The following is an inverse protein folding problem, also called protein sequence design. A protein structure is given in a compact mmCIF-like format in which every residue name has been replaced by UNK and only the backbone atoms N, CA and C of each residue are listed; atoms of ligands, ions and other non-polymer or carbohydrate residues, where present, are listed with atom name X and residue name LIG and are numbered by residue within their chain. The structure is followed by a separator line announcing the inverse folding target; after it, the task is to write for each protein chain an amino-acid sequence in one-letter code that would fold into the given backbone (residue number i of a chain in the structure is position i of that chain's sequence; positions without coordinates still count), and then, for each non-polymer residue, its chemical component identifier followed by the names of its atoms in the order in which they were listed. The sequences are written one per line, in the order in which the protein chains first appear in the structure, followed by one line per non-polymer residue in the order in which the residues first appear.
data_IF_262578496996
#
_entry.id   IF_262578496996
#
_cell.length_a   1.000
_cell.length_b   1.000
_cell.length_c   1.000
_cell.angle_alpha   90.00
_cell.angle_beta   90.00
_cell.angle_gamma   90.00
#
_symmetry.space_group_name_H-M   'P 1'
#
loop_
_entity.id
_entity.type
_entity.pdbx_description
1 polymer ?
#
# COMPACT_ATOMS: atom_id res chain seq x y z
N UNK A 1 23.34 -4.49 -18.42
CA UNK A 1 22.49 -3.23 -17.92
C UNK A 1 23.57 -2.82 -17.07
N UNK A 2 23.74 -1.74 -17.18
CA UNK A 2 25.12 -1.13 -16.62
C UNK A 2 24.45 -0.47 -14.48
N UNK A 3 25.36 -0.78 -13.98
CA UNK A 3 24.76 -0.70 -12.71
C UNK A 3 25.34 1.00 -12.60
N UNK A 4 24.08 1.82 -12.93
CA UNK A 4 24.19 3.23 -12.66
C UNK A 4 24.56 3.40 -11.04
N UNK A 5 26.55 3.41 -11.11
CA UNK A 5 27.18 4.06 -9.73
C UNK A 5 26.33 5.24 -9.13
N UNK A 6 25.89 5.15 -8.12
CA UNK A 6 25.31 6.40 -6.90
C UNK A 6 26.14 7.22 -7.89
N UNK A 7 26.22 8.71 -7.96
CA UNK A 7 26.69 9.82 -8.19
C UNK A 7 26.92 10.54 -6.92
N UNK A 8 28.70 9.77 -6.30
CA UNK A 8 28.74 10.41 -4.80
C UNK A 8 28.63 11.75 -4.88
N UNK A 9 29.43 12.46 -5.68
CA UNK A 9 29.89 13.92 -5.65
C UNK A 9 28.49 15.05 -6.28
N UNK A 10 27.43 14.15 -6.81
CA UNK A 10 26.25 14.78 -6.97
C UNK A 10 25.65 14.54 -5.66
N UNK A 11 25.67 13.89 -4.46
CA UNK A 11 24.79 13.58 -3.19
C UNK A 11 25.68 14.37 -2.52
N UNK A 12 27.41 14.69 -2.48
CA UNK A 12 27.56 15.58 -1.66
C UNK A 12 27.53 16.71 -1.76
N UNK A 13 26.85 17.04 -3.37
CA UNK A 13 26.44 18.64 -3.09
C UNK A 13 25.00 18.64 -2.72
N UNK A 14 24.16 18.12 -2.70
CA UNK A 14 22.98 18.00 -2.37
C UNK A 14 22.79 18.00 -0.88
N UNK A 15 23.82 16.99 -0.20
CA UNK A 15 24.31 17.38 1.21
C UNK A 15 24.56 18.87 2.15
N UNK A 16 24.92 19.71 0.93
CA UNK A 16 25.00 20.97 1.58
C UNK A 16 23.79 21.61 1.36
N UNK A 17 22.60 21.28 0.78
CA UNK A 17 21.62 22.36 0.68
C UNK A 17 20.69 21.96 2.44
N UNK A 18 19.50 23.08 2.30
CA UNK A 18 18.75 22.91 3.49
C UNK A 18 18.16 21.48 3.12
N UNK A 19 17.82 21.29 4.57
CA UNK A 19 16.94 19.75 4.55
C UNK A 19 15.86 19.64 3.89
N UNK A 20 15.29 20.79 4.39
CA UNK A 20 13.70 20.35 3.30
C UNK A 20 14.01 20.33 2.07
N UNK A 21 15.13 21.16 1.28
CA UNK A 21 15.51 20.88 -0.05
C UNK A 21 16.11 19.60 -0.43
N UNK A 22 16.44 19.17 0.35
CA UNK A 22 17.41 18.02 0.27
C UNK A 22 16.33 16.78 0.18
N UNK A 23 15.43 16.91 1.26
CA UNK A 23 14.18 15.96 1.29
C UNK A 23 13.26 15.91 -0.13
N UNK A 24 13.08 17.16 -0.68
CA UNK A 24 12.84 17.63 -1.65
C UNK A 24 13.52 16.88 -2.89
N UNK A 25 14.31 16.62 -2.52
CA UNK A 25 15.13 16.30 -4.35
C UNK A 25 15.39 14.87 -3.74
N UNK A 26 15.37 14.17 -2.86
CA UNK A 26 15.41 12.51 -2.74
C UNK A 26 14.03 12.33 -2.43
N UNK A 27 13.19 13.39 -2.47
CA UNK A 27 11.27 12.93 -2.87
C UNK A 27 10.95 12.47 -4.40
N UNK A 28 11.57 12.91 -4.67
CA UNK A 28 12.00 12.64 -7.04
C UNK A 28 12.40 11.99 -7.25
N UNK A 29 13.42 11.14 -6.46
CA UNK A 29 14.02 9.93 -7.27
C UNK A 29 13.18 8.72 -7.05
N UNK A 30 13.73 7.74 -7.58
CA UNK A 30 13.19 6.39 -8.13
C UNK A 30 13.05 5.58 -6.52
N UNK A 31 12.12 5.43 -6.10
CA UNK A 31 12.24 4.53 -4.74
C UNK A 31 13.11 3.34 -4.63
N UNK A 32 13.33 2.47 -5.78
CA UNK A 32 14.35 1.71 -6.12
C UNK A 32 15.86 2.10 -5.20
N UNK A 33 15.95 3.00 -5.71
CA UNK A 33 17.67 4.18 -5.45
C UNK A 33 17.49 4.35 -3.74
N UNK A 34 16.84 4.66 -3.22
CA UNK A 34 16.60 5.12 -1.77
C UNK A 34 17.54 4.56 -0.70
N UNK A 35 17.66 3.04 -1.18
CA UNK A 35 18.29 1.76 0.11
C UNK A 35 19.33 2.42 -0.08
N UNK A 36 19.99 2.49 -1.42
CA UNK A 36 21.07 2.80 -1.42
C UNK A 36 21.99 4.00 -0.68
N UNK A 37 21.14 4.95 -1.03
CA UNK A 37 21.29 5.97 -0.42
C UNK A 37 21.44 6.35 1.32
N UNK A 38 21.05 4.93 2.07
CA UNK A 38 20.52 5.06 3.14
C UNK A 38 22.21 5.12 3.80
N UNK A 39 23.01 4.10 2.63
CA UNK A 39 24.46 4.64 3.34
C UNK A 39 25.07 6.06 3.27
N UNK A 40 24.51 6.57 2.66
CA UNK A 40 25.02 8.14 2.20
C UNK A 40 24.70 9.08 3.50
N UNK A 41 25.95 9.07 4.69
CA UNK A 41 25.99 9.82 6.27
C UNK A 41 25.30 11.30 6.05
N UNK A 42 25.56 11.80 5.28
CA UNK A 42 25.34 13.16 5.06
C UNK A 42 23.44 13.21 4.89
N UNK A 43 22.80 12.46 3.77
CA UNK A 43 21.45 13.05 3.84
C UNK A 43 20.84 11.87 4.25
N UNK A 44 21.81 10.89 5.17
CA UNK A 44 20.81 9.29 5.89
C UNK A 44 19.71 9.59 6.37
N UNK A 45 19.38 10.86 7.39
CA UNK A 45 18.05 11.55 7.32
C UNK A 45 16.62 11.60 6.40
N UNK A 46 17.54 12.29 6.05
CA UNK A 46 16.24 12.19 5.11
C UNK A 46 15.73 11.17 3.79
N UNK A 47 16.87 10.77 3.75
CA UNK A 47 16.87 9.58 3.44
C UNK A 47 15.67 8.75 3.61
N UNK A 48 15.68 7.95 4.84
CA UNK A 48 14.73 6.81 5.68
C UNK A 48 13.56 8.42 6.16
N UNK A 49 14.00 9.20 6.20
CA UNK A 49 12.45 10.27 6.34
C UNK A 49 11.21 10.04 5.66
N UNK A 50 12.16 10.34 4.17
CA UNK A 50 11.55 10.09 2.82
C UNK A 50 11.12 8.22 2.36
N UNK A 51 11.77 7.55 2.97
CA UNK A 51 11.60 6.12 2.36
C UNK A 51 10.14 5.59 3.37
N UNK A 52 10.51 6.28 4.24
CA UNK A 52 9.21 5.71 5.59
C UNK A 52 8.07 6.31 5.51
N UNK A 53 7.98 7.87 4.82
CA UNK A 53 6.61 8.28 4.49
C UNK A 53 5.84 8.17 3.74
N UNK A 54 5.75 7.14 2.75
CA UNK A 54 4.98 6.34 1.87
C UNK A 54 5.94 4.87 1.59
N UNK A 55 4.88 4.17 2.12
CA UNK A 55 5.37 2.49 1.91
C UNK A 55 4.04 1.93 1.35
N UNK A 56 4.70 0.71 0.95
CA UNK A 56 4.12 -0.86 0.04
C UNK A 56 4.31 -1.63 1.02
N UNK A 57 3.84 -2.20 2.28
CA UNK A 57 3.55 -3.36 2.80
C UNK A 57 3.61 -4.38 2.30
N UNK A 58 4.68 -5.78 2.02
CA UNK A 58 4.53 -6.71 1.31
C UNK A 58 5.50 -8.22 2.08
N UNK A 59 4.80 -8.95 1.79
CA UNK A 59 5.84 -10.23 1.24
C UNK A 59 6.56 -10.75 0.06
N UNK A 60 6.35 -9.90 -0.56
CA UNK A 60 7.61 -9.91 -1.77
C UNK A 60 8.82 -9.26 -2.03
N UNK A 61 9.64 -9.74 -2.35
CA UNK A 61 11.08 -9.12 -2.15
C UNK A 61 11.33 -8.29 -3.29
N UNK A 62 11.40 -7.02 -3.15
CA UNK A 62 11.36 -5.74 -3.92
C UNK A 62 12.65 -6.55 -5.11
N UNK A 63 12.62 -7.43 -5.44
CA UNK A 63 13.09 -8.20 -7.06
C UNK A 63 12.17 -9.55 -7.04
N UNK A 64 11.58 -9.27 -8.58
CA UNK A 64 10.95 -10.83 -8.94
C UNK A 64 11.86 -10.85 -9.77
N UNK A 65 12.87 -12.04 -9.59
CA UNK A 65 13.95 -13.00 -10.67
C UNK A 65 12.97 -12.74 -12.12
N UNK A 66 13.54 -12.98 -13.23
CA UNK A 66 12.94 -13.21 -14.07
C UNK A 66 13.10 -14.49 -14.60
N UNK A 67 12.17 -15.12 -15.14
CA UNK A 67 12.34 -16.60 -15.59
C UNK A 67 13.07 -16.57 -16.57
N UNK A 68 12.80 -15.20 -17.46
CA UNK A 68 13.93 -15.21 -18.45
C UNK A 68 15.12 -15.22 -19.02
N UNK A 69 16.58 -16.34 -19.29
CA UNK A 69 17.38 -16.30 -18.78
C UNK A 69 17.94 -15.10 -19.50
N UNK A 70 19.21 -14.21 -18.62
CA UNK A 70 19.89 -13.38 -19.39
C UNK A 70 18.91 -11.84 -19.19
N UNK A 71 18.47 -11.89 -18.65
CA UNK A 71 16.63 -10.92 -18.37
C UNK A 71 17.62 -9.95 -16.98
N UNK A 72 18.17 -10.49 -16.17
CA UNK A 72 18.48 -9.87 -14.64
C UNK A 72 16.88 -9.96 -13.97
N UNK A 73 17.23 -8.94 -13.01
CA UNK A 73 15.80 -8.70 -12.55
C UNK A 73 14.73 -8.21 -12.92
N UNK A 74 13.48 -8.94 -13.05
CA UNK A 74 12.57 -8.15 -14.67
C UNK A 74 11.78 -7.04 -13.55
N UNK A 75 11.65 -5.92 -13.77
CA UNK A 75 10.53 -4.84 -13.76
C UNK A 75 10.80 -4.22 -12.09
N UNK A 76 11.76 -3.33 -12.19
CA UNK A 76 11.69 -3.09 -10.65
C UNK A 76 10.48 -1.35 -10.75
N UNK A 77 9.53 -2.21 -9.72
CA UNK A 77 8.76 -1.34 -9.58
C UNK A 77 8.92 -0.20 -8.74
N UNK A 78 9.64 0.92 -9.29
CA UNK A 78 10.22 2.15 -8.20
C UNK A 78 8.98 2.79 -7.58
N UNK A 79 7.76 2.73 -8.23
CA UNK A 79 6.95 3.35 -7.70
C UNK A 79 6.64 3.84 -6.19
N UNK A 80 6.62 2.70 -5.47
CA UNK A 80 6.67 2.53 -4.30
C UNK A 80 7.46 1.63 -3.35
N UNK A 81 8.11 2.59 -2.32
CA UNK A 81 8.64 1.78 -1.56
C UNK A 81 8.69 0.12 -0.59
N UNK A 82 8.65 -0.33 -1.48
CA UNK A 82 8.19 -1.83 -0.68
C UNK A 82 8.83 -2.56 0.13
N UNK A 83 7.75 -3.15 1.61
CA UNK A 83 9.02 -3.22 2.62
C UNK A 83 8.05 -4.25 3.67
N UNK A 84 8.46 -4.91 3.91
CA UNK A 84 8.20 -6.39 5.06
C UNK A 84 7.62 -5.49 6.58
N UNK A 85 6.53 -5.88 6.98
CA UNK A 85 6.08 -5.70 8.18
C UNK A 85 7.26 -5.74 8.93
N UNK A 86 8.05 -6.98 9.49
CA UNK A 86 8.86 -6.38 10.28
C UNK A 86 10.02 -5.73 10.10
N UNK A 87 10.15 -5.37 8.67
CA UNK A 87 11.80 -4.25 8.53
C UNK A 87 10.98 -3.01 8.86
N UNK A 88 9.61 -3.16 8.70
CA UNK A 88 9.05 -1.79 8.70
C UNK A 88 8.75 -1.45 10.33
N UNK A 89 8.26 -2.10 10.93
CA UNK A 89 8.94 -1.93 13.07
C UNK A 89 10.16 -1.64 13.05
N UNK A 90 11.17 -2.38 12.60
CA UNK A 90 12.69 -1.86 12.95
C UNK A 90 12.77 -0.31 12.31
N UNK A 91 12.50 -0.31 11.19
CA UNK A 91 12.63 1.16 10.73
C UNK A 91 12.16 2.18 11.64
N UNK A 92 10.90 2.08 11.96
CA UNK A 92 10.31 3.34 12.60
C UNK A 92 10.67 3.15 13.78
N UNK A 93 11.44 2.15 14.37
CA UNK A 93 12.10 2.15 15.60
C UNK A 93 13.48 3.20 15.38
N UNK A 94 14.57 2.92 14.94
CA UNK A 94 15.66 2.88 14.07
C UNK A 94 15.43 4.62 14.24
N UNK A 95 14.14 5.41 13.36
CA UNK A 95 14.12 6.80 13.00
C UNK A 95 13.27 7.66 13.63
N UNK A 96 12.43 7.34 14.36
CA UNK A 96 11.38 7.33 15.02
C UNK A 96 10.54 8.32 13.98
N UNK A 97 10.41 7.69 12.93
CA UNK A 97 9.35 8.53 11.86
C UNK A 97 8.07 7.42 11.53
N UNK A 98 6.97 7.50 11.62
CA UNK A 98 5.93 6.71 11.45
C UNK A 98 5.47 7.38 10.29
N UNK A 99 5.09 5.95 8.94
CA UNK A 99 4.35 6.21 7.91
C UNK A 99 3.22 7.23 7.85
N UNK A 100 3.42 8.33 7.09
CA UNK A 100 2.04 8.92 6.57
C UNK A 100 0.93 8.30 5.73
N UNK A 101 1.53 7.59 4.97
CA UNK A 101 0.60 6.26 3.78
C UNK A 101 1.51 4.76 4.09
N UNK A 102 0.73 3.96 4.20
CA UNK A 102 0.87 2.14 4.14
C UNK A 102 -0.41 2.33 2.87
N UNK A 103 0.34 1.28 2.09
CA UNK A 103 -0.30 0.40 1.34
C UNK A 103 -0.05 -1.21 1.60
N UNK A 104 -1.19 -1.62 1.45
CA UNK A 104 -1.45 -2.99 1.56
C UNK A 104 -2.14 -3.97 0.41
N UNK A 105 -1.30 -3.76 -0.51
CA UNK A 105 -1.89 -4.11 -1.94
C UNK A 105 -2.23 -5.59 -2.54
N UNK A 106 -1.12 -6.34 -1.56
CA UNK A 106 -1.21 -7.99 -1.57
C UNK A 106 -1.88 -8.68 -0.81
N UNK A 107 -2.32 -9.83 -1.16
CA UNK A 107 -3.30 -10.91 -0.80
C UNK A 107 -2.77 -11.00 1.01
N UNK A 108 -3.28 -10.92 2.04
CA UNK A 108 -3.41 -11.21 3.21
C UNK A 108 -2.51 -10.40 4.01
N UNK A 109 -1.58 -9.35 3.49
CA UNK A 109 -1.03 -8.51 3.99
C UNK A 109 -1.42 -8.01 5.25
N UNK A 110 -3.01 -7.21 5.31
CA UNK A 110 -3.55 -6.32 6.46
C UNK A 110 -3.23 -7.66 7.66
N UNK A 111 -3.60 -8.73 7.34
CA UNK A 111 -3.50 -9.51 8.66
C UNK A 111 -2.32 -10.22 8.94
N UNK A 112 -1.52 -10.01 8.39
CA UNK A 112 -0.24 -9.75 9.05
C UNK A 112 0.33 -8.68 9.58
N UNK A 113 -0.07 -7.60 9.12
CA UNK A 113 0.30 -6.66 9.24
C UNK A 113 -0.59 -6.28 11.46
N UNK A 114 -1.62 -6.69 11.27
CA UNK A 114 -2.45 -6.70 12.66
C UNK A 114 -2.23 -7.76 13.65
N UNK A 115 -1.38 -8.41 12.78
CA UNK A 115 -0.89 -9.85 13.74
C UNK A 115 0.60 -9.30 14.39
N UNK A 116 1.54 -8.43 13.24
CA UNK A 116 2.65 -8.04 13.56
C UNK A 116 3.34 -6.93 14.44
N UNK A 117 2.33 -5.70 13.74
CA UNK A 117 2.12 -4.48 14.27
C UNK A 117 1.38 -3.44 14.18
N UNK A 118 -0.35 -3.96 15.06
CA UNK A 118 -0.96 -3.33 14.97
C UNK A 118 -1.07 -2.36 15.23
N UNK A 119 -0.08 -1.46 15.96
CA UNK A 119 0.14 -0.20 16.19
C UNK A 119 0.31 0.69 15.00
N UNK A 120 0.84 0.26 14.18
CA UNK A 120 1.04 1.08 12.73
C UNK A 120 -0.52 1.77 12.39
N UNK A 121 -1.19 0.79 12.40
CA UNK A 121 -2.71 0.97 11.55
C UNK A 121 -3.45 2.11 12.73
N UNK A 122 -2.89 2.52 13.68
CA UNK A 122 -3.42 3.77 14.52
C UNK A 122 -2.72 4.95 14.21
N UNK A 123 -1.42 4.75 14.21
CA UNK A 123 -0.48 5.90 13.96
C UNK A 123 -0.21 6.57 12.27
N UNK A 124 -1.22 5.82 11.67
CA UNK A 124 -0.98 6.34 10.26
C UNK A 124 -1.72 6.83 9.90
N UNK A 125 -1.48 7.91 9.27
CA UNK A 125 -3.10 8.87 8.90
C UNK A 125 -3.32 8.33 7.42
N UNK A 126 -3.20 7.85 6.78
CA UNK A 126 -3.28 7.67 5.64
C UNK A 126 -3.24 5.62 5.16
N UNK A 127 -4.62 4.77 5.27
CA UNK A 127 -4.55 3.45 4.77
C UNK A 127 -5.23 3.22 3.95
N UNK A 128 -4.63 2.46 2.84
CA UNK A 128 -5.14 1.82 1.53
C UNK A 128 -4.70 0.36 1.47
N UNK A 129 -5.76 -0.88 1.04
CA UNK A 129 -5.53 -2.08 1.12
C UNK A 129 -6.44 -2.97 0.56
N UNK A 130 -5.81 -4.24 -0.56
CA UNK A 130 -6.49 -4.71 -0.86
C UNK A 130 -7.20 -5.74 0.19
N UNK A 131 -8.30 -6.10 -0.04
CA UNK A 131 -8.69 -7.43 0.23
C UNK A 131 -9.36 -8.02 -0.85
N UNK A 132 -8.92 -9.83 -0.82
CA UNK A 132 -9.50 -10.61 -2.01
C UNK A 132 -9.59 -11.86 -1.23
N UNK A 133 -10.50 -12.21 -1.51
CA UNK A 133 -11.20 -13.80 -1.60
C UNK A 133 -10.46 -14.35 -1.65
N UNK A 134 -9.77 -15.86 -0.44
CA UNK A 134 -9.14 -16.56 -0.87
C UNK A 134 -9.71 -17.76 -0.56
N UNK A 135 -9.33 -19.02 -1.41
CA UNK A 135 -9.92 -20.37 -1.62
C UNK A 135 -9.76 -20.87 0.15
N UNK A 136 -11.06 -21.39 0.58
CA UNK A 136 -10.87 -21.75 2.00
C UNK A 136 -11.27 -21.07 3.01
N UNK A 137 -11.37 -19.63 2.31
CA UNK A 137 -11.73 -18.41 3.73
C UNK A 137 -13.09 -18.21 3.36
N UNK A 138 -14.12 -17.72 4.24
CA UNK A 138 -15.29 -16.80 4.00
C UNK A 138 -15.37 -15.79 3.99
N UNK A 139 -15.71 -14.98 2.92
CA UNK A 139 -15.66 -13.51 3.04
C UNK A 139 -16.01 -13.13 4.50
N UNK A 140 -17.23 -12.96 5.15
CA UNK A 140 -17.85 -12.90 6.46
C UNK A 140 -16.79 -12.79 7.62
N UNK A 141 -15.72 -14.18 7.04
CA UNK A 141 -14.31 -14.13 8.41
C UNK A 141 -13.51 -13.29 7.81
N UNK A 142 -13.01 -12.89 6.94
CA UNK A 142 -11.98 -11.45 5.99
C UNK A 142 -12.71 -10.33 6.48
N UNK A 143 -14.20 -9.94 6.24
CA UNK A 143 -15.00 -8.69 7.11
C UNK A 143 -14.57 -8.72 8.70
N UNK A 144 -14.52 -9.50 9.18
CA UNK A 144 -14.49 -9.69 10.99
C UNK A 144 -13.03 -9.10 11.33
N UNK A 145 -12.24 -9.47 10.57
CA UNK A 145 -11.30 -8.76 11.02
C UNK A 145 -11.37 -7.54 10.82
N UNK A 146 -12.26 -6.54 9.58
CA UNK A 146 -11.77 -4.84 9.90
C UNK A 146 -13.33 -4.76 10.60
N UNK A 147 -14.08 -5.44 11.03
CA UNK A 147 -14.49 -4.54 12.00
C UNK A 147 -14.40 -4.62 13.44
N UNK A 148 -13.67 -5.54 13.54
CA UNK A 148 -13.34 -5.46 15.10
C UNK A 148 -11.92 -4.34 15.38
N UNK A 149 -11.43 -3.58 14.14
CA UNK A 149 -10.23 -2.74 14.71
C UNK A 149 -10.83 -1.29 14.05
N UNK A 150 -12.11 -0.87 14.10
CA UNK A 150 -12.72 0.36 14.08
C UNK A 150 -11.41 1.61 13.16
N UNK A 151 -11.12 0.67 11.85
CA UNK A 151 -9.86 1.46 11.20
C UNK A 151 -10.74 2.18 10.42
N UNK A 152 -10.10 3.08 9.65
CA UNK A 152 -11.25 4.26 7.90
C UNK A 152 -9.89 3.97 7.24
N UNK A 153 -9.93 3.48 5.76
CA UNK A 153 -9.22 3.37 4.90
C UNK A 153 -9.62 4.39 3.96
N UNK A 154 -8.74 4.79 3.12
CA UNK A 154 -8.62 6.36 2.16
C UNK A 154 -8.75 5.50 1.00
N UNK A 155 -8.74 4.13 0.41
CA UNK A 155 -9.10 3.40 -0.65
C UNK A 155 -9.01 2.16 -0.10
N UNK A 156 -10.30 1.24 -0.34
CA UNK A 156 -9.88 -0.06 -0.53
C UNK A 156 -10.40 -0.57 -1.57
N UNK A 157 -9.35 -1.75 -2.01
CA UNK A 157 -9.88 -2.57 -2.99
C UNK A 157 -10.47 -3.95 -2.64
N UNK A 158 -11.62 -4.39 -3.37
CA UNK A 158 -11.82 -5.66 -2.87
C UNK A 158 -12.44 -6.32 -4.24
N UNK A 159 -11.52 -7.54 -3.87
CA UNK A 159 -11.59 -8.35 -5.07
C UNK A 159 -12.02 -10.39 -4.92
N UNK A 160 -12.88 -10.22 -5.93
CA UNK A 160 -13.74 -11.62 -5.90
C UNK A 160 -14.22 -12.05 -4.88
N UNK A 161 -15.07 -10.70 -4.02
CA UNK A 161 -15.68 -11.28 -2.76
C UNK A 161 -16.95 -11.36 -3.05
N UNK A 162 -17.53 -12.20 -2.66
CA UNK A 162 -19.26 -13.32 -2.96
C UNK A 162 -19.47 -13.15 -1.81
N UNK A 163 -20.67 -12.82 -1.50
CA UNK A 163 -22.14 -12.39 -0.82
C UNK A 163 -21.67 -11.80 0.51
N UNK A 164 -20.99 -10.64 0.61
CA UNK A 164 -20.81 -9.93 2.09
C UNK A 164 -22.07 -9.09 2.27
N UNK A 165 -22.99 -9.88 3.24
CA UNK A 165 -23.70 -9.09 3.24
C UNK A 165 -24.20 -7.83 3.68
N UNK A 166 -23.13 -7.56 4.17
CA UNK A 166 -22.74 -5.78 4.34
C UNK A 166 -21.79 -5.54 4.42
N UNK A 167 -20.87 -4.41 3.42
CA UNK A 167 -19.50 -3.75 3.49
C UNK A 167 -20.08 -2.59 4.59
N UNK A 168 -19.11 -2.57 5.26
CA UNK A 168 -19.31 -1.05 6.60
C UNK A 168 -19.06 -0.08 6.15
N UNK A 169 -18.50 1.18 6.42
CA UNK A 169 -18.53 2.80 6.46
C UNK A 169 -16.95 2.38 6.52
N UNK A 170 -16.32 1.59 6.04
CA UNK A 170 -14.29 1.34 6.26
C UNK A 170 -13.91 2.07 5.64
N UNK A 171 -14.29 2.85 4.40
CA UNK A 171 -13.13 3.53 3.15
C UNK A 171 -14.12 4.46 2.59
N UNK A 172 -13.54 5.39 2.41
CA UNK A 172 -13.66 6.94 2.00
C UNK A 172 -13.78 6.76 0.13
N UNK A 173 -12.78 5.55 -0.44
CA UNK A 173 -13.11 5.34 -1.58
C UNK A 173 -13.16 3.79 -1.54
N UNK A 174 -13.85 3.25 -2.90
CA UNK A 174 -13.91 1.93 -3.09
C UNK A 174 -13.46 1.68 -4.34
N UNK A 175 -13.32 0.51 -4.80
CA UNK A 175 -13.13 -0.20 -6.27
C UNK A 175 -13.57 -1.66 -6.05
N UNK A 176 -14.17 -2.29 -6.47
CA UNK A 176 -14.84 -3.52 -6.59
C UNK A 176 -14.20 -4.26 -8.31
N UNK A 177 -13.57 -5.21 -7.71
CA UNK A 177 -13.30 -5.93 -8.88
C UNK A 177 -14.15 -7.76 -8.86
N UNK A 178 -14.45 -8.18 -9.73
CA UNK A 178 -15.41 -9.74 -9.55
C UNK A 178 -16.21 -9.62 -8.55
N UNK A 179 -16.45 -8.54 -7.85
CA UNK A 179 -17.34 -8.76 -6.74
C UNK A 179 -18.86 -8.56 -6.73
N UNK A 180 -19.36 -9.78 -6.02
CA UNK A 180 -21.20 -9.34 -5.73
C UNK A 180 -21.30 -8.73 -4.41
N UNK A 181 -22.10 -7.96 -4.29
CA UNK A 181 -23.07 -7.58 -3.04
C UNK A 181 -24.10 -7.33 -3.27
N UNK A 182 -24.90 -7.73 -2.49
CA UNK A 182 -26.15 -7.65 -2.34
C UNK A 182 -26.97 -6.88 -1.53
N UNK A 183 -25.96 -5.87 -1.55
CA UNK A 183 -26.91 -4.75 -1.03
C UNK A 183 -25.74 -3.20 -0.26
N UNK A 184 -25.95 -2.07 -0.98
CA UNK A 184 -24.55 -0.96 -1.19
C UNK A 184 -24.89 -0.16 -0.22
N UNK A 185 -25.95 -0.04 0.71
CA UNK A 185 -25.87 1.40 1.58
C UNK A 185 -24.22 1.62 2.51
N UNK A 186 -23.39 2.04 1.64
CA UNK A 186 -21.98 2.09 2.44
C UNK A 186 -21.73 3.95 2.80
N UNK A 187 -22.09 4.07 4.07
CA UNK A 187 -21.98 5.53 4.61
C UNK A 187 -20.92 5.95 4.10
N UNK A 188 -20.56 7.70 3.73
CA UNK A 188 -19.29 8.05 3.69
C UNK A 188 -18.49 7.77 2.64
N UNK A 189 -18.63 7.20 1.75
CA UNK A 189 -18.13 6.67 0.73
C UNK A 189 -18.57 8.14 -0.48
N UNK A 190 -17.28 8.60 -1.07
CA UNK A 190 -17.22 9.48 -1.70
C UNK A 190 -16.82 9.19 -3.31
N UNK A 191 -16.78 7.91 -4.06
CA UNK A 191 -15.96 7.21 -4.86
C UNK A 191 -15.96 5.77 -4.98
N UNK A 192 -16.71 5.33 -5.79
CA UNK A 192 -17.04 4.02 -6.34
C UNK A 192 -16.18 3.78 -7.79
N UNK A 193 -15.47 2.90 -7.51
CA UNK A 193 -15.05 1.79 -9.16
C UNK A 193 -15.36 0.68 -9.47
N UNK A 194 -16.02 0.33 -10.26
CA UNK A 194 -16.97 -1.25 -10.21
C UNK A 194 -16.16 -1.90 -11.73
N UNK A 195 -15.06 -2.94 -11.55
CA UNK A 195 -15.17 -4.06 -12.94
C UNK A 195 -16.07 -5.25 -12.03
N UNK A 196 -17.03 -5.34 -13.33
CA UNK A 196 -17.83 -6.60 -12.93
C UNK A 196 -17.57 -7.72 -13.64
N UNK A 197 -18.10 -9.03 -13.39
CA UNK A 197 -18.10 -10.32 -14.30
C UNK A 197 -19.11 -10.20 -14.88
N UNK A 198 -19.46 -10.10 -16.55
CA UNK A 198 -20.49 -10.25 -17.50
C UNK A 198 -21.49 -11.24 -17.29
N UNK A 199 -21.52 -12.31 -16.48
CA UNK A 199 -22.03 -13.86 -16.89
C UNK A 199 -23.44 -14.38 -16.18
N UNK A 200 -23.78 -12.95 -15.06
CA UNK A 200 -25.24 -13.72 -14.75
C UNK A 200 -26.26 -12.74 -15.40
N UNK A 201 -27.21 -13.65 -16.38
CA UNK A 201 -28.52 -12.92 -17.10
C UNK A 201 -29.25 -12.31 -16.21
N UNK A 202 -29.13 -11.64 -15.15
CA UNK A 202 -30.06 -10.96 -13.52
C UNK A 202 -29.72 -9.71 -13.74
N UNK A 203 -30.55 -8.87 -14.39
CA UNK A 203 -30.49 -7.45 -13.86
C UNK A 203 -30.26 -7.07 -12.38
N UNK A 204 -28.31 -6.67 -11.85
CA UNK A 204 -28.13 -6.06 -10.89
C UNK A 204 -28.69 -4.99 -10.59
N UNK A 205 -29.25 -3.99 -9.22
CA UNK A 205 -29.26 -2.92 -9.38
C UNK A 205 -28.82 -2.05 -8.24
N UNK A 206 -28.55 -1.30 -8.65
CA UNK A 206 -27.98 -0.91 -7.19
C UNK A 206 -28.12 0.59 -7.09
N UNK A 207 -28.29 1.09 -5.78
CA UNK A 207 -28.96 2.10 -5.15
C UNK A 207 -27.58 3.35 -4.53
N UNK A 208 -27.60 4.44 -4.88
CA UNK A 208 -26.36 4.87 -4.70
C UNK A 208 -26.71 5.95 -3.27
N UNK A 209 -25.86 5.84 -2.76
CA UNK A 209 -25.26 7.40 -1.43
C UNK A 209 -26.04 8.86 -2.36
N UNK A 210 -26.26 9.74 -2.12
CA UNK A 210 -26.58 11.08 -2.33
C UNK A 210 -25.06 11.76 -2.68
N UNK A 211 -23.98 11.27 -1.79
CA UNK A 211 -22.94 11.82 -1.37
C UNK A 211 -21.64 10.81 -2.31
N UNK A 212 -22.37 10.60 -3.04
CA UNK A 212 -21.72 9.64 -4.17
C UNK A 212 -21.07 10.75 -5.45
N UNK A 213 -19.58 11.10 -5.96
CA UNK A 213 -19.00 11.42 -6.72
C UNK A 213 -18.75 10.56 -7.64
#
# INVERSE_FOLDING_TARGET
MTIVTTDVDLFQEVANLPSEITAIIIGYLPKCILPQLLYFQPIQKEVAFIILLDVNITERKRHKGSETPHVGYSECDCNRFKIEPNNLKKGIAQWNVYPRAIHMDDKFVFRDVLDTFPRLLKETSSINGTLSQCEGIKAEALLNLFFNTNLRFDSMQLNELWDPATLPSVATSIRLFHTTLNSYVIPGVKKLDMEMYSNTRESQTYTFSPDLE
#
